data_IF_755014658399
#
_entry.id   IF_755014658399
#
_cell.length_a   1.000
_cell.length_b   1.000
_cell.length_c   1.000
_cell.angle_alpha   90.00
_cell.angle_beta   90.00
_cell.angle_gamma   90.00
#
_symmetry.space_group_name_H-M   'P 1'
#
loop_
_entity.id
_entity.type
_entity.pdbx_description
1 polymer ?
#
# COMPACT_ATOMS: atom_id res chain seq x y z
N UNK A 1 11.49 -10.99 34.74
CA UNK A 1 11.00 -11.94 33.66
C UNK A 1 12.07 -12.71 32.90
N UNK A 2 12.42 -13.52 32.97
CA UNK A 2 13.46 -14.31 32.52
C UNK A 2 13.50 -14.24 31.19
N UNK A 3 14.39 -14.29 30.60
CA UNK A 3 15.21 -13.88 29.32
C UNK A 3 15.57 -15.64 29.00
N UNK A 4 14.30 -16.30 28.77
CA UNK A 4 14.45 -17.94 28.25
C UNK A 4 13.99 -17.42 26.82
N UNK A 5 15.95 -17.72 26.24
CA UNK A 5 15.73 -17.80 24.81
C UNK A 5 14.88 -19.05 24.64
N UNK A 6 13.76 -18.77 23.72
CA UNK A 6 12.79 -19.95 22.98
C UNK A 6 13.36 -20.65 22.03
N UNK A 7 14.91 -20.39 21.97
CA UNK A 7 15.87 -21.19 20.78
C UNK A 7 17.27 -22.09 21.25
N UNK A 8 17.06 -22.01 22.55
CA UNK A 8 18.63 -22.50 23.60
C UNK A 8 18.36 -24.18 22.98
N UNK A 9 17.13 -24.66 22.91
CA UNK A 9 16.90 -26.00 22.39
C UNK A 9 17.54 -26.49 20.45
N UNK A 10 17.08 -25.78 20.13
CA UNK A 10 16.80 -25.12 18.88
C UNK A 10 18.30 -25.58 18.24
N UNK A 11 19.03 -26.38 17.08
CA UNK A 11 19.60 -26.66 16.69
C UNK A 11 19.90 -25.42 15.42
N UNK A 12 19.21 -24.83 15.38
CA UNK A 12 19.15 -23.43 14.39
C UNK A 12 18.54 -21.92 15.18
N UNK A 13 20.09 -21.27 15.52
CA UNK A 13 19.93 -20.32 15.76
C UNK A 13 18.67 -19.18 14.91
N UNK A 14 18.45 -18.12 15.97
CA UNK A 14 17.11 -17.00 14.83
C UNK A 14 18.14 -16.32 13.98
N UNK A 15 18.99 -16.32 13.88
CA UNK A 15 19.62 -16.40 12.94
C UNK A 15 19.90 -16.49 11.43
N UNK A 16 20.09 -17.98 12.33
CA UNK A 16 19.89 -18.88 10.79
C UNK A 16 18.55 -19.13 10.57
N UNK A 17 17.23 -19.35 11.47
CA UNK A 17 15.76 -19.26 11.05
C UNK A 17 16.31 -17.94 9.45
N UNK A 18 16.48 -16.80 10.47
CA UNK A 18 16.18 -15.58 9.74
C UNK A 18 16.40 -15.84 7.87
N UNK A 19 17.75 -16.24 7.92
CA UNK A 19 18.28 -16.75 6.78
C UNK A 19 18.16 -17.25 6.05
N UNK A 20 18.05 -18.37 6.49
CA UNK A 20 17.24 -19.95 6.02
C UNK A 20 15.60 -18.92 5.34
N UNK A 21 14.78 -18.43 5.71
CA UNK A 21 13.70 -17.37 5.51
C UNK A 21 13.45 -16.73 4.23
N UNK A 22 14.97 -15.83 4.13
CA UNK A 22 15.13 -14.28 3.34
C UNK A 22 15.78 -15.74 2.07
N UNK A 23 16.51 -17.00 2.29
CA UNK A 23 16.53 -17.85 1.60
C UNK A 23 15.97 -18.45 0.90
N UNK A 24 14.49 -18.92 1.56
CA UNK A 24 13.46 -19.09 1.35
C UNK A 24 12.78 -18.55 0.40
N UNK A 25 12.56 -17.11 0.99
CA UNK A 25 11.39 -16.11 0.31
C UNK A 25 12.43 -15.40 -0.99
N UNK A 26 14.01 -15.72 -1.44
CA UNK A 26 14.44 -15.31 -2.22
C UNK A 26 14.43 -16.40 -3.63
N UNK A 27 14.42 -17.82 -3.23
CA UNK A 27 13.93 -19.03 -3.76
C UNK A 27 12.94 -18.95 -4.75
N UNK A 28 11.82 -18.62 -3.76
CA UNK A 28 10.04 -18.20 -4.46
C UNK A 28 10.56 -17.11 -5.50
N UNK A 29 10.82 -15.91 -5.55
CA UNK A 29 11.24 -14.49 -6.01
C UNK A 29 12.02 -15.08 -7.25
N UNK A 30 12.59 -15.92 -7.31
CA UNK A 30 13.79 -15.85 -8.18
C UNK A 30 13.14 -16.04 -9.79
N UNK A 31 12.95 -15.47 -10.48
CA UNK A 31 12.36 -15.43 -11.94
C UNK A 31 11.91 -16.87 -12.76
N UNK A 32 13.01 -17.69 -12.65
CA UNK A 32 12.80 -19.01 -13.17
C UNK A 32 11.81 -20.19 -12.75
N UNK A 33 11.21 -19.83 -12.72
CA UNK A 33 9.81 -20.94 -12.66
C UNK A 33 8.31 -20.67 -13.12
N UNK A 34 8.82 -19.42 -12.77
CA UNK A 34 6.93 -18.64 -14.03
C UNK A 34 7.21 -19.07 -15.87
N UNK A 35 6.44 -20.00 -15.72
CA UNK A 35 5.78 -20.80 -16.64
C UNK A 35 4.83 -19.86 -17.59
N UNK A 36 4.43 -18.64 -16.94
CA UNK A 36 3.57 -17.95 -17.94
C UNK A 36 4.00 -17.24 -18.70
N UNK A 37 3.33 -17.13 -20.35
CA UNK A 37 3.43 -16.29 -21.28
C UNK A 37 2.56 -15.51 -21.32
N UNK A 38 1.84 -14.49 -21.11
CA UNK A 38 0.88 -13.96 -21.08
C UNK A 38 1.23 -12.33 -21.75
N UNK A 39 0.40 -11.95 -22.60
CA UNK A 39 0.62 -10.76 -23.51
C UNK A 39 -0.98 -10.39 -24.02
N UNK A 40 -1.37 -8.89 -23.52
CA UNK A 40 -2.25 -8.44 -24.55
C UNK A 40 -1.72 -6.76 -24.61
N UNK A 41 -2.46 -6.20 -25.60
CA UNK A 41 -2.08 -4.96 -25.30
C UNK A 41 -3.12 -3.97 -24.34
N UNK A 42 -4.14 -4.28 -23.59
CA UNK A 42 -4.58 -3.78 -22.79
C UNK A 42 -3.45 -4.02 -21.29
N UNK A 43 -2.70 -5.05 -21.29
CA UNK A 43 -1.81 -5.11 -19.90
C UNK A 43 -0.34 -4.06 -20.06
N UNK A 44 -0.87 -3.09 -18.35
CA UNK A 44 0.55 -2.13 -18.43
C UNK A 44 1.87 -3.23 -18.32
N UNK A 45 2.83 -2.30 -18.60
CA UNK A 45 4.35 -3.09 -18.45
C UNK A 45 4.90 -3.55 -17.10
N UNK A 46 4.25 -3.31 -15.78
CA UNK A 46 4.49 -3.85 -14.73
C UNK A 46 3.63 -4.93 -14.57
N UNK A 47 2.37 -4.48 -15.03
CA UNK A 47 1.06 -6.26 -14.75
C UNK A 47 1.63 -7.14 -15.44
N UNK A 48 2.10 -6.79 -16.86
CA UNK A 48 2.42 -8.09 -17.88
C UNK A 48 3.78 -8.70 -16.65
N UNK A 49 4.51 -7.78 -16.36
CA UNK A 49 5.80 -8.07 -15.66
C UNK A 49 5.90 -9.33 -14.47
N UNK A 50 4.63 -8.57 -14.11
CA UNK A 50 4.20 -9.59 -12.23
C UNK A 50 3.66 -10.72 -13.00
N UNK A 51 2.96 -10.44 -14.21
CA UNK A 51 1.87 -11.74 -14.33
C UNK A 51 3.14 -13.15 -14.75
N UNK A 52 3.76 -12.87 -15.68
CA UNK A 52 4.67 -13.38 -16.33
C UNK A 52 5.93 -14.01 -15.33
N UNK A 53 6.24 -13.47 -14.28
CA UNK A 53 6.99 -13.59 -12.94
C UNK A 53 6.68 -14.62 -12.10
N UNK A 54 5.31 -14.58 -12.00
CA UNK A 54 3.89 -15.13 -11.25
C UNK A 54 3.89 -16.58 -11.81
N UNK A 55 4.09 -17.81 -10.68
CA UNK A 55 3.58 -18.83 -10.99
C UNK A 55 2.00 -18.57 -11.18
N UNK A 56 1.91 -19.30 -12.56
CA UNK A 56 0.65 -19.25 -13.22
C UNK A 56 -0.71 -19.88 -12.47
N UNK A 57 -0.81 -20.35 -11.45
CA UNK A 57 -1.91 -20.74 -10.31
C UNK A 57 -2.03 -19.96 -9.48
N UNK A 58 -1.49 -18.30 -9.52
CA UNK A 58 -0.74 -17.72 -8.14
C UNK A 58 -1.12 -16.47 -8.30
N UNK A 59 -2.38 -15.88 -7.58
CA UNK A 59 -3.38 -14.59 -7.91
C UNK A 59 -2.00 -13.10 -8.19
N UNK A 60 -2.20 -12.60 -8.66
CA UNK A 60 -1.99 -11.28 -8.69
C UNK A 60 -2.76 -10.32 -8.51
N UNK A 61 -2.56 -9.36 -7.50
CA UNK A 61 -3.41 -7.80 -7.36
C UNK A 61 -3.86 -7.15 -8.74
N UNK A 62 -5.14 -7.14 -9.20
CA UNK A 62 -5.45 -6.50 -10.48
C UNK A 62 -6.52 -5.35 -10.34
N UNK A 63 -5.97 -4.27 -11.02
CA UNK A 63 -6.71 -3.73 -11.17
C UNK A 63 -7.14 -3.05 -12.91
N UNK A 64 -8.46 -3.59 -13.26
CA UNK A 64 -8.81 -3.36 -14.66
C UNK A 64 -9.75 -1.87 -14.71
N UNK A 65 -9.48 -1.38 -15.61
CA UNK A 65 -10.45 -0.24 -16.19
C UNK A 65 -11.06 -1.21 -17.17
N UNK A 66 -12.68 -0.42 -17.19
CA UNK A 66 -13.31 -0.50 -18.50
C UNK A 66 -14.15 0.50 -19.35
N UNK A 67 -14.31 0.30 -20.53
CA UNK A 67 -14.74 1.60 -21.18
C UNK A 67 -16.08 1.91 -20.43
N UNK A 68 -16.95 1.31 -19.88
CA UNK A 68 -18.26 1.49 -19.56
C UNK A 68 -18.40 0.34 -18.67
N UNK A 69 -20.29 0.11 -17.81
CA UNK A 69 -20.22 -0.56 -16.88
C UNK A 69 -20.87 -1.77 -17.43
N UNK A 70 -21.37 -1.70 -19.30
CA UNK A 70 -21.72 -3.07 -19.73
C UNK A 70 -19.79 -3.84 -19.71
N UNK A 71 -18.69 -3.48 -19.57
CA UNK A 71 -17.60 -4.32 -19.51
C UNK A 71 -18.14 -4.82 -17.62
N UNK A 72 -17.47 -3.92 -17.40
CA UNK A 72 -18.01 -3.86 -15.78
C UNK A 72 -19.19 -5.12 -15.63
N UNK A 73 -20.16 -5.50 -15.53
CA UNK A 73 -20.81 -6.47 -15.70
C UNK A 73 -21.02 -7.72 -16.49
N UNK A 74 -20.15 -7.40 -17.13
CA UNK A 74 -19.63 -8.69 -18.14
C UNK A 74 -18.47 -9.38 -17.24
N UNK A 75 -17.82 -8.95 -16.51
CA UNK A 75 -16.81 -9.01 -15.82
C UNK A 75 -17.29 -10.06 -14.39
N UNK A 76 -17.86 -8.94 -13.88
CA UNK A 76 -18.74 -9.59 -12.67
C UNK A 76 -19.36 -11.18 -13.32
N UNK A 77 -20.09 -10.97 -14.35
CA UNK A 77 -20.31 -12.80 -14.54
C UNK A 77 -19.50 -13.91 -14.91
N UNK A 78 -17.97 -13.21 -15.11
CA UNK A 78 -17.28 -14.01 -15.09
C UNK A 78 -17.08 -15.00 -13.76
N UNK A 79 -17.43 -14.99 -12.82
CA UNK A 79 -16.85 -15.25 -11.55
C UNK A 79 -15.61 -15.98 -11.52
N UNK A 80 -14.61 -15.09 -11.80
CA UNK A 80 -13.16 -15.26 -11.54
C UNK A 80 -12.61 -14.46 -11.17
N UNK A 81 -11.50 -14.97 -10.23
CA UNK A 81 -10.79 -14.00 -8.93
C UNK A 81 -11.37 -14.16 -7.87
N UNK A 82 -10.61 -13.42 -6.98
CA UNK A 82 -10.75 -13.41 -5.11
C UNK A 82 -10.64 -12.24 -5.21
N UNK A 83 -11.59 -11.49 -3.78
CA UNK A 83 -11.32 -10.18 -3.05
C UNK A 83 -11.58 -9.20 -4.14
N UNK A 84 -13.25 -9.51 -4.78
CA UNK A 84 -13.76 -8.62 -5.93
C UNK A 84 -13.90 -7.10 -4.96
N UNK A 85 -13.50 -6.01 -5.93
CA UNK A 85 -14.81 -5.28 -5.72
C UNK A 85 -14.81 -4.11 -6.90
N UNK A 86 -16.01 -3.54 -7.49
CA UNK A 86 -16.28 -3.13 -8.55
C UNK A 86 -16.78 -1.36 -8.24
N UNK A 87 -16.04 -0.19 -8.87
CA UNK A 87 -16.76 0.88 -8.91
C UNK A 87 -16.97 0.91 -10.22
N UNK A 88 -17.76 2.27 -10.09
CA UNK A 88 -17.65 3.16 -11.53
C UNK A 88 -17.54 4.52 -11.19
N UNK A 89 -16.80 5.23 -10.16
CA UNK A 89 -16.84 6.44 -9.86
C UNK A 89 -15.03 5.97 -9.28
N UNK A 90 -13.99 7.09 -10.03
CA UNK A 90 -14.40 8.04 -11.34
C UNK A 90 -15.04 7.45 -12.52
N UNK A 91 -14.49 5.85 -12.63
CA UNK A 91 -14.31 5.24 -13.86
C UNK A 91 -14.98 4.09 -13.74
N UNK A 92 -15.29 3.29 -14.47
CA UNK A 92 -16.19 1.79 -14.15
C UNK A 92 -14.74 1.27 -14.37
N UNK A 93 -14.38 0.45 -12.81
CA UNK A 93 -13.35 -0.46 -12.72
C UNK A 93 -13.29 -1.09 -12.03
N UNK A 94 -12.71 -2.48 -12.28
CA UNK A 94 -13.01 -3.68 -10.75
C UNK A 94 -11.49 -3.88 -10.71
N UNK A 95 -11.19 -3.86 -8.72
CA UNK A 95 -10.46 -5.11 -8.32
C UNK A 95 -10.63 -6.38 -8.06
N UNK A 96 -9.65 -7.36 -8.30
CA UNK A 96 -9.70 -8.40 -8.10
C UNK A 96 -8.05 -8.87 -8.23
N UNK A 97 -7.99 -10.23 -7.53
CA UNK A 97 -6.72 -11.19 -7.05
C UNK A 97 -6.72 -12.32 -8.69
N UNK A 98 -6.26 -12.22 -9.53
CA UNK A 98 -6.18 -12.26 -10.79
C UNK A 98 -5.14 -13.86 -11.14
N UNK A 99 -5.27 -14.84 -11.70
CA UNK A 99 -4.56 -15.74 -12.17
C UNK A 99 -3.67 -15.27 -13.02
N UNK A 100 -2.89 -16.50 -13.63
CA UNK A 100 -2.90 -15.25 -15.57
C UNK A 100 -3.86 -15.98 -16.29
N UNK A 101 -4.48 -17.22 -16.19
CA UNK A 101 -5.72 -17.50 -17.08
C UNK A 101 -6.73 -17.11 -16.49
N UNK A 102 -6.97 -16.52 -15.53
CA UNK A 102 -7.92 -15.37 -15.43
C UNK A 102 -7.75 -14.68 -15.96
N UNK A 103 -6.93 -13.64 -15.90
CA UNK A 103 -6.16 -12.36 -16.38
C UNK A 103 -6.09 -12.43 -18.01
N UNK A 104 -5.76 -13.79 -18.71
CA UNK A 104 -6.58 -13.60 -19.86
C UNK A 104 -7.93 -13.43 -20.18
N UNK A 105 -8.93 -14.62 -19.47
CA UNK A 105 -9.98 -14.55 -19.27
C UNK A 105 -10.81 -13.10 -19.63
N UNK A 106 -10.06 -12.39 -18.70
CA UNK A 106 -11.05 -10.71 -18.28
C UNK A 106 -10.21 -9.84 -19.66
N UNK A 107 -9.10 -9.96 -19.89
CA UNK A 107 -8.65 -9.14 -21.69
C UNK A 107 -9.64 -9.54 -22.45
N UNK A 108 -9.65 -10.82 -22.83
CA UNK A 108 -10.75 -11.03 -23.97
C UNK A 108 -12.06 -10.61 -23.66
N UNK A 109 -12.54 -9.55 -22.92
CA UNK A 109 -13.89 -8.99 -22.21
C UNK A 109 -13.58 -7.52 -23.36
N UNK A 110 -14.26 -7.43 -24.47
CA UNK A 110 -14.34 -6.36 -25.49
C UNK A 110 -14.16 -4.74 -24.79
N UNK A 111 -14.31 -4.59 -23.60
CA UNK A 111 -14.54 -3.28 -22.66
C UNK A 111 -13.26 -3.50 -21.83
N UNK A 112 -12.99 -4.34 -21.74
CA UNK A 112 -11.13 -4.53 -20.88
C UNK A 112 -10.34 -3.72 -21.43
N UNK A 113 -10.31 -2.02 -21.02
CA UNK A 113 -9.16 -1.75 -21.56
C UNK A 113 -7.80 -1.14 -20.71
N UNK A 114 -7.47 -1.54 -19.37
CA UNK A 114 -5.89 -0.77 -18.39
C UNK A 114 -6.18 -2.03 -17.43
N UNK A 115 -5.28 -2.92 -17.70
CA UNK A 115 -4.68 -4.26 -16.69
C UNK A 115 -3.81 -3.29 -15.67
N UNK A 116 -3.44 -2.70 -14.69
CA UNK A 116 -2.50 -2.39 -13.53
C UNK A 116 -2.38 -3.25 -12.31
N UNK A 117 -0.80 -3.77 -11.82
CA UNK A 117 -0.71 -4.63 -10.88
C UNK A 117 -1.02 -3.31 -9.65
N UNK A 118 -1.56 -3.72 -8.96
CA UNK A 118 -2.29 -2.71 -7.64
C UNK A 118 -2.44 -3.78 -6.43
N UNK A 119 -1.28 -3.89 -5.77
CA UNK A 119 -0.93 -3.72 -4.75
C UNK A 119 -1.09 -2.95 -3.64
N UNK A 120 -1.78 -3.18 -2.47
CA UNK A 120 -2.21 -2.13 -1.19
C UNK A 120 -3.91 -2.48 -0.75
N UNK A 121 -3.67 -1.25 0.24
CA UNK A 121 -4.91 -1.70 0.90
C UNK A 121 -6.23 -1.35 0.70
N UNK A 122 -6.29 -0.49 -0.54
CA UNK A 122 -6.75 -0.06 -1.20
C UNK A 122 -7.27 -0.22 -2.17
N UNK A 123 -8.53 -0.77 -2.92
CA UNK A 123 -8.38 -1.53 -3.90
C UNK A 123 -8.31 -0.24 -5.73
N UNK A 124 -8.61 0.89 -4.97
CA UNK A 124 -8.99 1.71 -6.49
C UNK A 124 -7.72 3.34 -5.74
N UNK A 125 -6.50 2.52 -5.05
CA UNK A 125 -6.00 3.36 -5.24
C UNK A 125 -4.75 4.42 -6.56
N UNK A 126 -4.64 3.57 -7.40
CA UNK A 126 -4.25 3.48 -8.75
C UNK A 126 -4.93 4.58 -9.47
N UNK A 127 -6.54 4.30 -9.13
CA UNK A 127 -7.28 5.54 -10.02
C UNK A 127 -7.57 6.89 -8.98
N UNK A 128 -6.92 6.90 -8.36
CA UNK A 128 -7.46 7.99 -6.96
C UNK A 128 -8.45 8.06 -6.23
N UNK A 129 -9.39 7.23 -6.27
CA UNK A 129 -10.57 6.47 -5.94
C UNK A 129 -10.46 6.22 -3.85
N UNK A 130 -11.53 6.82 -3.30
CA UNK A 130 -10.86 6.91 -2.09
C UNK A 130 -12.05 6.43 -0.95
N UNK A 131 -13.13 5.62 -1.29
CA UNK A 131 -14.74 5.39 -0.89
C UNK A 131 -14.42 5.20 0.39
N UNK A 132 -13.43 4.34 1.34
CA UNK A 132 -13.39 4.45 2.82
C UNK A 132 -12.34 4.76 3.47
N UNK A 133 -11.61 6.06 2.70
CA UNK A 133 -10.40 6.67 3.10
C UNK A 133 -9.11 6.37 2.14
N UNK A 134 -8.03 7.03 2.23
CA UNK A 134 -6.86 6.64 1.17
C UNK A 134 -6.38 5.78 2.13
N UNK A 135 -6.14 5.35 3.07
CA UNK A 135 -6.03 4.28 4.06
C UNK A 135 -7.05 3.58 4.49
N UNK A 136 -7.99 2.81 4.00
CA UNK A 136 -8.92 2.22 4.87
C UNK A 136 -8.90 1.47 5.82
N UNK A 137 -9.77 1.19 6.98
CA UNK A 137 -9.07 0.29 8.38
C UNK A 137 -9.03 -0.99 7.51
N UNK A 138 -8.34 -1.51 8.51
CA UNK A 138 -7.91 -3.13 8.33
C UNK A 138 -8.75 -3.98 7.96
N UNK A 139 -9.85 -3.63 8.53
CA UNK A 139 -11.21 -5.49 8.00
C UNK A 139 -11.71 -4.73 6.85
N UNK A 140 -11.57 -3.56 6.20
CA UNK A 140 -11.83 -3.23 4.62
C UNK A 140 -11.02 -3.12 3.66
N UNK A 141 -9.92 -3.70 4.25
CA UNK A 141 -8.47 -3.61 3.27
C UNK A 141 -8.63 -5.09 2.73
N UNK A 142 -8.06 -4.92 1.24
CA UNK A 142 -7.62 -5.95 0.65
C UNK A 142 -6.27 -6.81 0.95
N UNK A 143 -5.51 -5.52 1.31
CA UNK A 143 -4.02 -6.22 1.58
C UNK A 143 -3.22 -4.90 2.73
N UNK A 144 -1.93 -5.16 3.16
CA UNK A 144 -1.21 -4.51 3.67
C UNK A 144 -1.11 -3.02 2.46
N UNK A 145 -0.94 -1.78 3.61
CA UNK A 145 -0.66 -0.38 2.83
C UNK A 145 0.33 -1.04 2.38
N UNK A 146 1.00 -0.57 0.52
CA UNK A 146 1.42 -1.09 0.08
C UNK A 146 2.38 0.38 -0.02
N UNK A 147 4.06 0.54 -0.36
CA UNK A 147 4.82 1.50 -0.46
C UNK A 147 4.57 2.51 -1.39
N UNK A 148 4.35 2.44 -2.38
CA UNK A 148 3.53 3.25 -3.72
C UNK A 148 2.44 3.87 -3.53
N UNK A 149 1.55 2.76 -2.82
CA UNK A 149 -0.23 3.06 -2.53
C UNK A 149 0.69 4.16 -1.18
N UNK A 150 1.27 4.05 -0.20
CA UNK A 150 1.70 4.86 1.08
C UNK A 150 2.04 6.69 0.55
N UNK A 151 2.92 6.05 -0.39
CA UNK A 151 3.99 7.56 -1.17
C UNK A 151 2.15 8.17 -1.86
N UNK A 152 1.78 7.82 -2.79
CA UNK A 152 0.71 8.45 -3.72
C UNK A 152 -0.18 8.93 -2.46
N UNK A 153 -0.88 8.39 -1.59
CA UNK A 153 -1.55 8.47 -0.48
C UNK A 153 -1.25 9.45 0.87
N UNK A 154 -0.08 9.77 0.83
CA UNK A 154 0.29 10.83 1.56
C UNK A 154 0.04 12.07 0.62
N UNK A 155 0.78 12.77 -0.55
CA UNK A 155 0.15 13.33 -1.25
C UNK A 155 -1.24 13.77 -1.92
N UNK A 156 -2.10 12.73 -1.82
CA UNK A 156 -3.79 13.31 -1.76
C UNK A 156 -4.09 13.52 -0.15
N UNK A 157 -3.04 13.17 1.25
CA UNK A 157 -3.31 13.47 2.18
C UNK A 157 -3.16 14.87 2.59
N UNK A 158 -2.24 15.43 2.11
CA UNK A 158 -1.45 16.76 1.91
C UNK A 158 -2.58 17.72 1.75
N UNK A 159 -3.00 17.29 -0.04
CA UNK A 159 -3.95 18.09 -0.77
C UNK A 159 -5.54 18.26 -0.15
N UNK A 160 -5.38 17.34 0.42
CA UNK A 160 -7.07 17.21 1.33
C UNK A 160 -6.91 17.96 2.55
N UNK A 161 -6.12 17.71 3.26
CA UNK A 161 -6.05 18.38 4.38
C UNK A 161 -4.81 19.65 4.52
N UNK A 162 -4.51 20.88 3.47
CA UNK A 162 -3.34 21.81 3.65
C UNK A 162 -2.88 22.20 5.19
N UNK A 163 -3.87 22.52 5.98
CA UNK A 163 -3.76 23.15 7.20
C UNK A 163 -3.54 22.38 8.42
N UNK A 164 -3.36 20.65 7.98
CA UNK A 164 -3.21 19.58 9.14
C UNK A 164 -1.98 19.20 8.91
N UNK A 165 -1.69 19.16 7.45
CA UNK A 165 -0.53 17.79 6.67
C UNK A 165 0.60 18.42 5.89
N UNK A 166 1.30 18.45 6.21
CA UNK A 166 2.69 18.88 5.11
C UNK A 166 3.71 17.43 5.46
N UNK A 167 3.90 17.42 3.58
CA UNK A 167 4.46 16.30 3.56
C UNK A 167 6.25 16.26 3.08
N UNK A 168 7.50 16.19 3.28
CA UNK A 168 8.64 16.13 2.63
C UNK A 168 9.56 15.31 2.26
N UNK A 169 9.69 14.86 1.18
CA UNK A 169 10.35 14.21 0.62
C UNK A 169 12.06 14.63 1.40
N UNK A 170 12.55 13.81 2.33
CA UNK A 170 13.92 14.38 3.09
C UNK A 170 15.18 13.64 2.47
N UNK A 171 15.36 13.01 1.45
CA UNK A 171 15.96 11.46 0.65
C UNK A 171 15.91 10.23 0.09
N UNK A 172 16.69 9.78 -0.22
CA UNK A 172 16.30 8.56 -0.99
C UNK A 172 17.26 7.19 -0.43
N UNK A 173 16.77 6.10 0.05
CA UNK A 173 16.95 4.86 0.48
C UNK A 173 17.93 4.53 -0.37
N UNK A 174 19.07 3.65 -0.26
CA UNK A 174 19.85 3.01 -0.93
C UNK A 174 19.12 2.03 -2.09
N UNK A 175 17.77 1.99 -1.95
CA UNK A 175 17.52 1.00 -2.88
C UNK A 175 17.79 -0.49 -3.03
N UNK A 176 16.82 -0.99 -3.77
CA UNK A 176 17.30 -2.65 -4.27
C UNK A 176 17.56 -2.37 -5.84
N UNK A 177 17.94 -3.61 -6.43
CA UNK A 177 17.85 -3.40 -7.73
C UNK A 177 16.93 -4.36 -7.87
N UNK A 178 15.84 -3.68 -9.18
CA UNK A 178 14.99 -3.63 -9.53
C UNK A 178 14.83 -4.85 -10.84
N UNK A 179 14.07 -5.96 -11.03
CA UNK A 179 14.53 -6.45 -12.03
C UNK A 179 13.55 -6.27 -13.20
N UNK A 180 12.61 -5.77 -13.21
CA UNK A 180 11.30 -5.07 -14.29
C UNK A 180 12.18 -4.60 -14.57
N UNK A 181 12.63 -3.64 -14.41
CA UNK A 181 13.63 -2.27 -15.00
C UNK A 181 15.41 -2.18 -15.40
N UNK A 182 15.80 -4.08 -14.54
CA UNK A 182 17.24 -3.56 -14.63
C UNK A 182 17.91 -2.71 -14.17
N UNK A 183 17.47 -1.76 -13.20
CA UNK A 183 17.92 -0.52 -12.98
C UNK A 183 18.20 -0.60 -10.93
N UNK A 184 18.92 -0.04 -10.39
CA UNK A 184 18.66 0.45 -9.08
C UNK A 184 17.25 1.25 -8.66
N UNK A 185 16.27 0.66 -7.82
CA UNK A 185 15.47 1.48 -7.68
C UNK A 185 15.88 2.09 -5.57
N UNK A 186 15.82 3.04 -6.12
CA UNK A 186 15.92 3.86 -4.99
C UNK A 186 14.55 4.49 -4.62
N UNK A 187 14.15 4.46 -3.39
CA UNK A 187 12.79 4.95 -2.50
C UNK A 187 13.32 6.28 -2.40
N UNK A 188 11.84 7.22 -1.85
CA UNK A 188 11.78 8.07 -1.14
C UNK A 188 11.56 8.06 0.47
N UNK A 189 12.21 8.81 0.79
CA UNK A 189 12.39 8.64 2.51
C UNK A 189 10.76 10.12 2.45
N UNK A 190 9.95 10.01 3.67
CA UNK A 190 9.01 10.95 3.70
C UNK A 190 9.16 11.20 5.17
N UNK A 191 8.61 12.04 5.39
CA UNK A 191 8.49 12.81 6.69
C UNK A 191 7.20 13.84 6.30
N UNK A 192 6.19 13.29 7.64
CA UNK A 192 4.98 13.81 7.72
C UNK A 192 5.02 14.65 9.09
N UNK A 193 4.37 16.20 8.78
CA UNK A 193 4.30 16.68 10.21
C UNK A 193 2.46 17.17 9.88
N UNK A 194 2.16 16.98 11.14
CA UNK A 194 0.60 16.75 11.27
C UNK A 194 0.93 17.85 12.55
N UNK A 195 0.10 18.94 12.15
CA UNK A 195 -0.06 20.04 13.32
C UNK A 195 -1.48 20.79 12.93
N UNK A 196 -2.12 22.14 13.97
CA UNK A 196 -2.83 22.79 13.14
C UNK A 196 -1.47 24.01 12.91
N UNK A 197 -1.88 24.25 11.42
CA UNK A 197 -0.55 25.33 10.77
C UNK A 197 -1.42 26.66 10.87
N UNK A 198 -2.09 26.86 11.56
CA UNK A 198 -3.54 27.84 11.30
C UNK A 198 -3.41 28.67 12.97
N UNK A 199 -2.65 27.75 13.60
CA UNK A 199 -3.18 28.42 15.29
C UNK A 199 -2.22 29.60 15.78
N UNK A 200 -2.51 29.97 16.56
CA UNK A 200 -1.67 31.61 17.29
C UNK A 200 -0.28 31.03 17.72
N UNK A 201 0.04 29.61 17.78
CA UNK A 201 1.72 29.44 17.80
C UNK A 201 2.45 29.40 16.86
N UNK A 202 3.34 29.51 16.34
CA UNK A 202 4.23 29.87 15.28
C UNK A 202 4.91 27.93 15.53
N UNK A 203 5.25 27.63 14.44
CA UNK A 203 5.65 26.12 14.24
C UNK A 203 6.73 25.77 14.59
N UNK A 204 7.67 27.15 14.67
CA UNK A 204 8.94 26.86 15.40
C UNK A 204 8.84 26.74 16.86
N UNK A 205 8.00 27.10 17.26
CA UNK A 205 7.29 27.31 19.09
C UNK A 205 6.59 25.99 19.42
N UNK A 206 6.30 25.42 19.12
CA UNK A 206 5.66 23.86 19.27
C UNK A 206 6.32 22.61 19.60
N UNK A 207 6.05 21.92 20.39
CA UNK A 207 6.69 21.18 20.69
C UNK A 207 7.15 19.77 19.59
N UNK A 208 7.84 19.20 19.18
CA UNK A 208 8.06 18.12 18.16
C UNK A 208 8.37 16.79 18.62
N UNK A 209 7.39 16.04 18.24
CA UNK A 209 7.10 14.77 18.62
C UNK A 209 7.42 13.91 17.31
N UNK A 210 8.52 12.61 17.34
CA UNK A 210 8.96 12.62 16.37
C UNK A 210 8.83 10.41 16.79
N UNK A 211 8.20 10.06 15.11
CA UNK A 211 7.91 8.78 15.42
C UNK A 211 8.24 8.26 13.85
N UNK A 212 9.08 7.69 14.24
CA UNK A 212 10.00 6.91 13.22
C UNK A 212 8.97 5.39 12.60
N UNK A 213 8.46 5.02 11.47
CA UNK A 213 7.79 3.95 11.08
C UNK A 213 8.34 3.66 10.00
N UNK A 214 8.13 2.47 9.94
CA UNK A 214 8.67 1.64 8.35
C UNK A 214 10.29 1.20 8.31
N UNK A 215 10.99 1.35 9.74
CA UNK A 215 12.43 0.76 9.41
C UNK A 215 12.81 -0.53 8.75
N UNK A 216 12.02 -1.61 9.29
CA UNK A 216 12.37 -2.70 8.96
C UNK A 216 11.09 -2.81 7.48
N UNK A 217 10.97 -2.97 6.66
CA UNK A 217 10.26 -3.32 5.64
C UNK A 217 9.40 -4.53 5.60
N UNK A 218 9.70 -5.34 6.37
CA UNK A 218 8.84 -6.74 6.77
C UNK A 218 7.92 -6.72 7.91
N UNK A 219 7.99 -5.62 8.50
CA UNK A 219 7.41 -5.38 10.23
C UNK A 219 6.37 -4.04 9.50
N UNK A 220 5.47 -4.53 8.66
CA UNK A 220 4.49 -3.76 8.52
C UNK A 220 3.43 -3.27 9.05
N UNK A 221 3.43 -3.35 10.34
CA UNK A 221 2.21 -2.83 11.30
C UNK A 221 2.63 -1.16 11.64
N UNK A 222 4.05 -0.72 11.56
CA UNK A 222 4.49 0.54 12.08
C UNK A 222 3.67 1.26 10.99
N UNK A 223 3.75 1.03 9.77
CA UNK A 223 3.43 1.61 8.47
C UNK A 223 1.74 1.83 8.64
N UNK A 224 1.55 0.61 8.57
CA UNK A 224 0.06 0.26 8.96
C UNK A 224 -0.53 1.64 9.32
N UNK A 225 -0.50 1.25 11.27
CA UNK A 225 -0.40 2.11 11.80
C UNK A 225 -0.49 3.67 11.98
N UNK A 226 1.22 4.21 11.31
CA UNK A 226 1.44 5.39 11.29
C UNK A 226 0.08 6.54 10.22
N UNK A 227 0.01 5.43 8.96
CA UNK A 227 -0.59 6.03 8.28
C UNK A 227 -2.60 6.60 8.16
N UNK A 228 -2.99 5.16 8.81
CA UNK A 228 -4.15 5.19 9.31
C UNK A 228 -4.56 6.47 10.18
N UNK A 229 -3.13 6.72 11.19
CA UNK A 229 -3.56 7.72 12.04
C UNK A 229 -3.46 8.81 11.87
N UNK A 230 -2.75 9.25 10.77
CA UNK A 230 -2.17 10.28 10.00
C UNK A 230 -3.80 10.64 9.39
N UNK A 231 -4.30 9.49 8.66
CA UNK A 231 -5.21 10.57 7.66
C UNK A 231 -6.23 10.43 8.98
N UNK A 232 -6.71 9.37 10.15
CA UNK A 232 -8.14 9.56 11.04
C UNK A 232 -7.61 11.20 11.57
N UNK A 233 -7.05 11.56 12.10
CA UNK A 233 -5.89 12.76 12.97
C UNK A 233 -6.44 13.95 12.39
N UNK A 234 -5.89 13.72 10.46
CA UNK A 234 -6.00 15.07 9.62
C UNK A 234 -7.88 15.00 9.32
N UNK A 235 -8.09 13.95 9.20
CA UNK A 235 -9.91 13.89 9.24
C UNK A 235 -10.70 14.90 10.05
N UNK A 236 -10.09 14.17 11.75
CA UNK A 236 -10.90 14.78 12.43
C UNK A 236 -12.61 14.62 13.00
N UNK A 237 -12.66 13.40 12.21
CA UNK A 237 -13.97 12.94 12.07
C UNK A 237 -14.63 11.82 13.20
N UNK A 238 -13.69 10.99 14.03
CA UNK A 238 -13.81 10.19 14.91
C UNK A 238 -13.09 10.29 16.45
N UNK A 239 -13.42 9.56 16.79
CA UNK A 239 -12.32 10.01 18.34
C UNK A 239 -11.45 9.51 18.85
N UNK A 240 -10.08 10.25 18.78
CA UNK A 240 -8.37 9.61 18.12
C UNK A 240 -8.07 8.70 19.79
N UNK A 241 -9.13 8.43 20.26
CA UNK A 241 -8.72 8.24 22.09
C UNK A 241 -10.12 7.04 22.36
N UNK A 242 -9.43 5.34 22.02
CA UNK A 242 -10.29 4.73 22.22
C UNK A 242 -11.57 4.85 23.28
N UNK A 243 -12.47 4.80 23.77
CA UNK A 243 -13.54 4.72 24.85
C UNK A 243 -13.96 6.05 25.33
N UNK A 244 -13.32 7.08 24.79
CA UNK A 244 -13.24 8.52 25.00
C UNK A 244 -14.08 9.36 24.23
N UNK A 245 -14.34 10.25 24.04
CA UNK A 245 -14.67 11.74 23.20
C UNK A 245 -13.59 12.56 23.07
N UNK A 246 -12.35 12.40 23.31
CA UNK A 246 -11.15 12.98 23.49
C UNK A 246 -10.73 13.11 21.83
N UNK A 247 -10.19 14.46 21.65
CA UNK A 247 -9.49 14.66 20.30
C UNK A 247 -8.27 15.46 20.11
N UNK A 248 -7.40 14.33 19.27
CA UNK A 248 -5.60 15.27 19.31
C UNK A 248 -5.67 16.62 18.84
N UNK A 249 -6.72 17.01 18.10
CA UNK A 249 -6.71 18.36 17.38
C UNK A 249 -6.35 19.30 18.09
N UNK A 250 -7.33 19.52 19.59
CA UNK A 250 -6.36 20.81 20.74
C UNK A 250 -5.12 20.78 21.01
N UNK A 251 -4.76 18.77 21.08
CA UNK A 251 -3.14 19.41 21.30
C UNK A 251 -1.87 19.95 20.35
N UNK A 252 -2.96 19.20 18.96
CA UNK A 252 -2.11 20.16 17.51
C UNK A 252 -1.76 21.70 17.87
N UNK A 253 -2.28 22.49 18.58
CA UNK A 253 -2.09 23.81 18.73
C UNK A 253 -0.74 24.18 19.20
N UNK A 254 -0.09 23.13 20.10
CA UNK A 254 0.71 23.20 20.94
C UNK A 254 1.89 22.60 20.56
N UNK A 255 1.63 21.09 19.59
CA UNK A 255 2.46 19.88 19.02
C UNK A 255 2.36 19.38 18.11
N UNK A 256 3.83 19.14 17.38
CA UNK A 256 3.67 18.85 15.67
C UNK A 256 3.71 17.31 15.89
N UNK A 257 3.66 16.74 15.42
CA UNK A 257 3.54 15.24 15.32
C UNK A 257 4.66 14.99 14.28
N UNK A 258 5.39 14.53 13.79
CA UNK A 258 6.40 14.02 12.73
C UNK A 258 6.12 12.31 12.61
N UNK A 259 5.72 11.75 11.43
CA UNK A 259 6.21 10.68 11.38
C UNK A 259 6.86 10.72 10.20
N UNK A 260 8.02 9.77 10.40
CA UNK A 260 9.19 9.21 9.48
C UNK A 260 8.86 7.71 8.50
N UNK A 261 8.46 8.17 7.43
CA UNK A 261 8.55 6.38 6.79
C UNK A 261 9.72 6.23 5.71
N UNK A 262 10.59 5.17 6.67
CA UNK A 262 12.04 5.62 6.27
C UNK A 262 12.18 4.10 4.86
#
# INVERSE_FOLDING_TARGET
>A
MSDDDRFDDASISRRRFFQLSAAAGAALSMPGNATASAEDEAFAAEYQYVLNHTPADHAVPTLVEFSGETGLRAFEALDVGESIHTTTTPTAAAYAQLTTTEAQQVADLPEASNFQFSPGSNPFWRIGYYPLGIFPEPRRSVDYIGFEQLKDGLGVLEERYPDRINVKNVGRSPGHYNNATARPDPKGMYVVELTNFDSETAFEDKEKIFFSCSLHGLEMASRETGARVLENAARSSEPDVAGSDAKLEPLLDDVVVIIGFT
#
